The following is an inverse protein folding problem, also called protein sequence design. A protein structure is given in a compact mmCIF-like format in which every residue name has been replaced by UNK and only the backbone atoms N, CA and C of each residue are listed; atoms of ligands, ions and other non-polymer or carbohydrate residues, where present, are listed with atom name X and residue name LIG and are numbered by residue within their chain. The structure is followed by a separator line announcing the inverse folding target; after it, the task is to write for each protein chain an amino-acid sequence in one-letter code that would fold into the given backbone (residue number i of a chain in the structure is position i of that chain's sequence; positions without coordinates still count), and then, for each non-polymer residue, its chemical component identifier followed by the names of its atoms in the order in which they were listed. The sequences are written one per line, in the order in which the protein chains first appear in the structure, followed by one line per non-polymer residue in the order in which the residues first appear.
data_IF_471718492219
#
_entry.id   IF_471718492219
#
_cell.length_a   1.000
_cell.length_b   1.000
_cell.length_c   1.000
_cell.angle_alpha   90.00
_cell.angle_beta   90.00
_cell.angle_gamma   90.00
#
_symmetry.space_group_name_H-M   'P 1'
#
loop_
_entity.id
_entity.type
_entity.pdbx_description
1 polymer ?
#
# COMPACT_ATOMS: atom_id res chain seq x y z
N UNK A 1 73.66 -10.69 -43.54
CA UNK A 1 73.09 -12.07 -42.54
C UNK A 1 73.71 -11.99 -41.09
N UNK A 2 75.25 -11.45 -40.65
CA UNK A 2 75.80 -11.95 -39.36
C UNK A 2 75.07 -11.52 -38.48
N UNK A 3 74.50 -9.98 -38.13
CA UNK A 3 74.23 -9.36 -37.32
C UNK A 3 72.56 -9.66 -36.82
N UNK A 4 71.84 -10.20 -37.85
CA UNK A 4 70.93 -10.55 -37.51
C UNK A 4 71.11 -12.04 -36.31
N UNK A 5 71.92 -12.71 -37.06
CA UNK A 5 72.18 -13.80 -36.19
C UNK A 5 72.34 -13.69 -34.71
N UNK A 6 73.35 -12.72 -34.80
CA UNK A 6 73.62 -12.08 -33.09
C UNK A 6 72.73 -12.02 -32.42
N UNK A 7 71.58 -11.06 -32.61
CA UNK A 7 70.59 -10.75 -32.06
C UNK A 7 69.71 -11.53 -31.64
N UNK A 8 69.30 -12.72 -32.24
CA UNK A 8 68.60 -13.91 -32.16
C UNK A 8 69.63 -14.69 -31.59
N UNK A 9 70.87 -14.82 -31.06
CA UNK A 9 71.47 -15.70 -30.14
C UNK A 9 71.16 -14.91 -28.84
N UNK A 10 71.09 -13.46 -28.72
CA UNK A 10 71.23 -12.67 -27.33
C UNK A 10 69.70 -13.14 -26.93
N UNK A 11 68.88 -12.98 -27.97
CA UNK A 11 67.89 -13.25 -27.46
C UNK A 11 67.35 -14.68 -26.87
N UNK A 12 67.91 -15.72 -27.54
CA UNK A 12 67.30 -16.91 -27.26
C UNK A 12 68.37 -17.14 -25.74
N UNK A 13 69.57 -16.52 -25.65
CA UNK A 13 70.53 -16.24 -23.98
C UNK A 13 69.75 -16.16 -23.08
N UNK A 14 68.92 -14.58 -23.31
CA UNK A 14 68.40 -13.88 -22.90
C UNK A 14 66.75 -14.87 -21.69
N UNK A 15 66.21 -15.42 -23.19
CA UNK A 15 65.24 -16.44 -23.03
C UNK A 15 65.20 -17.54 -21.64
N UNK A 16 66.71 -17.95 -22.32
CA UNK A 16 67.69 -19.48 -21.49
C UNK A 16 67.90 -18.80 -19.53
N UNK A 17 68.11 -17.60 -19.35
CA UNK A 17 68.12 -17.38 -18.77
C UNK A 17 67.23 -16.75 -17.75
N UNK A 18 66.13 -16.41 -18.03
CA UNK A 18 64.92 -15.87 -17.60
C UNK A 18 64.22 -17.53 -17.54
N UNK A 19 64.57 -18.51 -18.41
CA UNK A 19 63.79 -19.54 -17.52
C UNK A 19 64.33 -20.62 -16.49
N UNK A 20 65.67 -20.32 -16.56
CA UNK A 20 66.57 -20.95 -15.32
C UNK A 20 66.17 -19.68 -13.77
N UNK A 21 66.14 -18.91 -13.85
CA UNK A 21 65.68 -18.09 -12.87
C UNK A 21 64.43 -18.30 -12.38
N UNK A 22 63.06 -18.76 -13.25
CA UNK A 22 62.12 -19.28 -12.99
C UNK A 22 62.03 -20.39 -12.73
N UNK A 23 62.67 -21.61 -13.12
CA UNK A 23 63.00 -23.14 -12.43
C UNK A 23 63.33 -23.10 -11.19
N UNK A 24 64.77 -21.90 -10.96
CA UNK A 24 65.56 -22.06 -9.51
C UNK A 24 64.56 -21.77 -8.58
N UNK A 25 63.51 -20.70 -8.66
CA UNK A 25 62.24 -20.62 -7.87
C UNK A 25 61.17 -21.08 -7.86
N UNK A 26 60.97 -21.98 -8.58
CA UNK A 26 59.54 -22.86 -9.00
C UNK A 26 58.76 -21.60 -9.01
N UNK A 27 59.11 -20.56 -10.21
CA UNK A 27 58.26 -19.32 -10.32
C UNK A 27 57.08 -20.06 -11.40
N UNK A 28 57.55 -21.06 -11.88
CA UNK A 28 56.72 -21.49 -12.82
C UNK A 28 55.20 -22.21 -12.15
N UNK A 29 55.53 -22.72 -11.17
CA UNK A 29 54.90 -23.49 -10.63
C UNK A 29 53.91 -22.90 -9.78
N UNK A 30 54.22 -21.34 -9.12
CA UNK A 30 53.93 -20.39 -8.58
C UNK A 30 52.90 -19.81 -9.28
N UNK A 31 53.03 -19.25 -10.43
CA UNK A 31 52.78 -18.58 -11.88
C UNK A 31 51.68 -19.86 -12.24
N UNK A 32 51.26 -20.58 -12.33
CA UNK A 32 50.47 -22.06 -12.39
C UNK A 32 49.31 -22.12 -11.52
N UNK A 33 49.66 -22.00 -10.15
CA UNK A 33 48.76 -21.74 -9.23
C UNK A 33 48.27 -19.99 -9.14
N UNK A 34 48.67 -19.59 -9.55
CA UNK A 34 48.48 -18.17 -9.33
C UNK A 34 47.44 -18.08 -10.61
N UNK A 35 47.54 -18.73 -12.00
CA UNK A 35 46.48 -18.76 -12.55
C UNK A 35 45.23 -19.36 -12.43
N UNK A 36 45.98 -20.64 -11.62
CA UNK A 36 44.30 -21.42 -11.33
C UNK A 36 43.18 -20.30 -10.36
N UNK A 37 43.87 -19.79 -9.59
CA UNK A 37 44.00 -19.47 -8.44
C UNK A 37 42.48 -18.17 -9.10
N UNK A 38 43.26 -17.13 -9.84
CA UNK A 38 42.59 -16.60 -10.40
C UNK A 38 41.28 -17.20 -11.34
N UNK A 39 41.30 -17.96 -12.05
CA UNK A 39 40.37 -18.29 -13.42
C UNK A 39 39.50 -18.85 -12.31
N UNK A 40 39.78 -19.75 -11.17
CA UNK A 40 38.64 -19.91 -9.81
C UNK A 40 37.76 -18.59 -9.32
N UNK A 41 38.73 -17.40 -8.96
CA UNK A 41 37.58 -16.04 -8.72
C UNK A 41 36.81 -16.02 -9.75
N UNK A 42 37.38 -16.00 -11.12
CA UNK A 42 36.72 -15.37 -12.40
C UNK A 42 35.62 -16.19 -12.39
N UNK A 43 35.51 -17.61 -11.79
CA UNK A 43 34.24 -18.32 -12.33
C UNK A 43 33.47 -18.07 -11.16
N UNK A 44 33.99 -18.13 -9.86
CA UNK A 44 32.59 -17.89 -9.05
C UNK A 44 32.71 -16.33 -9.45
N UNK A 45 33.08 -14.99 -9.15
CA UNK A 45 32.48 -14.04 -10.10
C UNK A 45 31.73 -13.85 -10.95
N UNK A 46 32.12 -14.52 -11.63
CA UNK A 46 30.96 -14.77 -12.72
C UNK A 46 29.14 -15.38 -12.64
N UNK A 47 29.33 -16.78 -11.63
CA UNK A 47 28.02 -16.90 -10.64
C UNK A 47 27.65 -15.86 -9.78
N UNK A 48 28.35 -15.36 -8.75
CA UNK A 48 27.99 -14.38 -8.51
C UNK A 48 27.34 -13.52 -9.23
N UNK A 49 27.49 -12.80 -10.29
CA UNK A 49 27.06 -11.69 -11.33
C UNK A 49 25.94 -12.21 -11.64
N UNK A 50 25.86 -13.81 -12.15
CA UNK A 50 24.13 -14.10 -12.52
C UNK A 50 23.56 -14.44 -11.21
N UNK A 51 23.65 -14.52 -10.59
CA UNK A 51 22.75 -14.82 -9.24
C UNK A 51 22.22 -13.19 -9.07
N UNK A 52 23.19 -12.54 -8.74
CA UNK A 52 22.49 -10.91 -8.38
C UNK A 52 21.78 -10.54 -9.51
N UNK A 53 21.98 -10.89 -10.52
CA UNK A 53 21.17 -10.70 -12.07
C UNK A 53 20.39 -11.25 -12.16
N UNK A 54 19.97 -11.90 -11.74
CA UNK A 54 18.97 -13.00 -11.50
C UNK A 54 17.80 -12.29 -10.23
N UNK A 55 18.49 -12.19 -9.23
CA UNK A 55 17.82 -11.79 -8.16
C UNK A 55 16.95 -10.25 -8.51
N UNK A 56 17.62 -9.06 -9.00
CA UNK A 56 17.23 -7.77 -9.74
C UNK A 56 16.06 -8.01 -10.46
N UNK A 57 16.54 -8.60 -11.48
CA UNK A 57 15.25 -8.79 -12.68
C UNK A 57 14.39 -9.32 -11.88
N UNK A 58 13.70 -10.33 -10.74
CA UNK A 58 13.16 -10.56 -10.07
C UNK A 58 12.05 -9.36 -9.69
N UNK A 59 13.01 -8.90 -8.78
CA UNK A 59 12.47 -7.65 -8.00
C UNK A 59 12.01 -7.04 -8.96
N UNK A 60 12.69 -6.45 -10.14
CA UNK A 60 12.27 -5.70 -11.18
C UNK A 60 10.21 -5.87 -11.48
N UNK A 61 10.30 -7.61 -11.85
CA UNK A 61 9.14 -8.02 -12.37
C UNK A 61 8.22 -7.81 -11.47
N UNK A 62 8.50 -8.15 -9.66
CA UNK A 62 7.72 -7.94 -8.51
C UNK A 62 7.40 -6.38 -8.44
N UNK A 63 7.78 -5.25 -8.96
CA UNK A 63 7.75 -4.10 -8.56
C UNK A 63 6.95 -3.58 -10.08
N UNK A 64 7.10 -3.95 -11.09
CA UNK A 64 5.90 -3.70 -11.69
C UNK A 64 4.88 -4.76 -11.86
N UNK A 65 4.83 -5.87 -11.24
CA UNK A 65 3.33 -6.19 -10.93
C UNK A 65 2.60 -5.10 -9.50
N UNK A 66 3.37 -5.16 -8.57
CA UNK A 66 2.72 -4.07 -7.68
C UNK A 66 2.28 -2.77 -7.99
N UNK A 67 3.48 -2.16 -9.05
CA UNK A 67 2.85 -0.73 -9.32
C UNK A 67 1.17 -1.01 -10.00
N UNK A 68 1.43 -2.27 -11.26
CA UNK A 68 0.02 -2.13 -12.18
C UNK A 68 -0.94 -2.48 -10.56
N UNK A 69 -0.81 -3.41 -10.09
CA UNK A 69 -1.75 -3.33 -8.73
C UNK A 69 -2.33 -2.06 -8.11
N UNK A 70 -1.35 -1.34 -7.41
CA UNK A 70 -1.40 0.13 -7.09
C UNK A 70 -2.27 0.53 -7.81
N UNK A 71 -1.99 0.82 -9.03
CA UNK A 71 -2.58 2.04 -10.35
C UNK A 71 -4.00 1.08 -10.37
N UNK A 72 -4.46 0.43 -10.56
CA UNK A 72 -5.99 -0.46 -11.26
C UNK A 72 -6.53 -0.39 -9.33
N UNK A 73 -5.75 -0.62 -8.36
CA UNK A 73 -6.84 -0.13 -7.29
C UNK A 73 -6.87 1.46 -6.56
N UNK A 74 -6.06 2.39 -7.73
CA UNK A 74 -6.32 3.58 -7.50
C UNK A 74 -7.42 3.92 -8.93
N UNK A 75 -7.63 3.27 -9.37
CA UNK A 75 -8.49 3.49 -10.73
C UNK A 75 -9.95 3.30 -10.25
N UNK A 76 -10.47 2.04 -8.98
CA UNK A 76 -11.42 1.80 -8.84
C UNK A 76 -12.16 2.59 -7.48
N UNK A 77 -11.07 3.44 -7.01
CA UNK A 77 -11.25 4.30 -5.63
C UNK A 77 -12.25 5.38 -6.48
N UNK A 78 -13.40 5.43 -6.37
CA UNK A 78 -14.49 6.93 -6.44
C UNK A 78 -13.77 8.13 -6.23
N UNK A 79 -13.70 8.83 -7.05
CA UNK A 79 -13.14 10.44 -7.02
C UNK A 79 -13.47 10.67 -5.29
N UNK A 80 -12.68 11.38 -4.66
CA UNK A 80 -13.08 12.17 -3.20
C UNK A 80 -14.03 12.91 -3.47
N UNK A 81 -13.82 13.21 -4.67
CA UNK A 81 -15.03 15.10 -4.75
C UNK A 81 -16.44 13.89 -4.86
N UNK A 82 -16.32 12.53 -5.57
CA UNK A 82 -17.78 12.13 -5.63
C UNK A 82 -18.52 11.75 -4.62
N UNK A 83 -17.59 11.66 -3.39
CA UNK A 83 -17.80 10.91 -2.07
C UNK A 83 -18.71 11.82 -1.06
N UNK A 84 -17.50 13.12 -1.68
CA UNK A 84 -18.01 14.39 -0.21
C UNK A 84 -19.16 14.72 -1.50
N UNK A 85 -19.36 15.02 -2.47
CA UNK A 85 -20.75 15.47 -2.77
C UNK A 85 -21.89 14.61 -2.76
N UNK A 86 -21.70 12.98 -2.93
CA UNK A 86 -22.91 12.74 -2.16
C UNK A 86 -23.33 12.35 -0.78
N UNK A 87 -22.20 12.45 0.10
CA UNK A 87 -22.59 12.94 1.58
C UNK A 87 -23.38 14.25 1.57
N UNK A 88 -22.74 15.29 1.02
CA UNK A 88 -23.48 16.68 1.31
C UNK A 88 -25.10 16.67 0.60
N UNK A 89 -25.09 15.83 -0.30
CA UNK A 89 -26.45 15.45 -0.66
C UNK A 89 -27.73 14.78 -0.04
N UNK A 90 -26.93 13.57 0.85
CA UNK A 90 -27.68 13.02 1.51
C UNK A 90 -27.54 13.77 3.58
N UNK A 91 -26.94 14.42 3.52
CA UNK A 91 -27.14 15.76 4.84
C UNK A 91 -28.17 16.69 4.34
N UNK A 92 -28.24 17.21 3.29
CA UNK A 92 -29.54 18.11 2.71
C UNK A 92 -30.71 17.28 2.88
N UNK A 93 -30.65 16.43 2.62
CA UNK A 93 -31.86 15.55 2.20
C UNK A 93 -32.53 14.83 3.83
N UNK A 94 -31.58 14.44 4.64
CA UNK A 94 -31.92 14.31 6.23
C UNK A 94 -32.50 15.64 6.24
N UNK A 95 -31.74 16.49 6.77
CA UNK A 95 -32.20 18.33 6.90
C UNK A 95 -33.78 18.33 6.93
N UNK A 96 -34.03 17.93 5.47
CA UNK A 96 -35.26 18.12 4.40
C UNK A 96 -36.56 17.45 5.70
N UNK A 97 -35.95 16.09 5.69
CA UNK A 97 -36.94 15.05 6.06
C UNK A 97 -37.16 15.77 7.78
N UNK A 98 -36.52 15.78 8.42
CA UNK A 98 -36.69 16.36 9.49
C UNK A 98 -37.38 17.70 9.89
N UNK A 99 -37.24 18.33 9.36
CA UNK A 99 -38.10 19.62 9.06
C UNK A 99 -39.51 19.55 8.32
N UNK A 100 -39.06 18.49 7.70
CA UNK A 100 -40.87 17.90 7.13
C UNK A 100 -41.54 17.42 8.78
N UNK A 101 -40.83 16.49 9.41
CA UNK A 101 -41.36 15.76 10.28
C UNK A 101 -41.90 16.60 11.55
N UNK A 102 -40.73 17.76 11.95
CA UNK A 102 -41.19 18.76 12.86
C UNK A 102 -42.43 19.61 12.75
N UNK A 103 -42.87 20.17 11.37
CA UNK A 103 -43.64 20.50 10.84
C UNK A 103 -44.99 19.65 11.02
N UNK A 104 -45.04 18.66 10.82
CA UNK A 104 -45.96 17.51 11.01
C UNK A 104 -46.31 17.45 12.49
N UNK A 105 -45.28 17.44 13.43
CA UNK A 105 -45.34 16.89 14.71
C UNK A 105 -45.98 18.75 15.13
N UNK A 106 -45.32 19.38 15.10
CA UNK A 106 -45.94 20.80 15.32
C UNK A 106 -47.56 21.13 14.98
N UNK A 107 -48.15 20.80 13.54
CA UNK A 107 -49.20 20.90 13.40
C UNK A 107 -50.40 19.74 13.94
N UNK A 108 -49.74 18.62 14.57
CA UNK A 108 -50.71 17.59 15.74
C UNK A 108 -50.63 18.35 16.49
N UNK A 109 -49.58 19.04 17.06
CA UNK A 109 -49.70 19.65 18.31
C UNK A 109 -51.01 21.08 18.77
N UNK A 110 -51.10 21.39 17.46
CA UNK A 110 -51.70 22.81 17.52
C UNK A 110 -53.35 22.13 17.35
N UNK A 111 -53.20 21.18 16.51
CA UNK A 111 -54.82 20.66 16.43
C UNK A 111 -55.27 19.79 17.81
N UNK A 112 -54.75 19.23 18.60
CA UNK A 112 -54.80 18.70 19.58
C UNK A 112 -54.95 20.21 20.83
N UNK A 113 -54.27 21.02 20.99
CA UNK A 113 -54.20 22.39 21.76
C UNK A 113 -55.97 23.21 21.64
N UNK A 114 -55.95 23.21 19.99
CA UNK A 114 -57.08 24.05 19.56
C UNK A 114 -58.69 23.42 20.19
N UNK A 115 -58.92 22.25 20.29
CA UNK A 115 -60.11 21.00 20.73
C UNK A 115 -60.04 21.33 22.29
N UNK A 116 -58.74 21.10 23.05
CA UNK A 116 -58.49 20.69 24.71
C UNK A 116 -58.24 21.85 25.15
N UNK A 117 -57.87 23.46 24.54
CA UNK A 117 -57.37 24.15 24.97
C UNK A 117 -55.81 24.02 26.29
N UNK A 118 -55.57 22.62 26.41
CA UNK A 118 -54.68 22.32 26.85
C UNK A 118 -53.18 21.36 25.87
N UNK A 119 -52.25 22.18 26.25
CA UNK A 119 -51.11 21.19 25.46
C UNK A 119 -50.77 20.62 25.76
N UNK A 120 -50.75 19.04 25.45
CA UNK A 120 -50.29 18.25 25.66
C UNK A 120 -48.57 18.12 25.79
N UNK A 121 -47.73 17.85 26.97
CA UNK A 121 -46.40 17.50 26.68
C UNK A 121 -46.03 15.97 26.76
N UNK A 122 -45.71 15.94 25.67
CA UNK A 122 -45.12 14.92 24.71
C UNK A 122 -43.79 14.23 24.98
N UNK A 123 -42.81 14.63 25.84
CA UNK A 123 -42.02 14.63 26.08
C UNK A 123 -41.75 12.86 27.36
N UNK A 124 -43.13 13.48 28.06
CA UNK A 124 -43.56 12.56 29.23
C UNK A 124 -44.18 11.32 28.89
N UNK A 125 -44.02 10.08 28.29
CA UNK A 125 -44.74 8.90 27.68
C UNK A 125 -45.54 8.35 29.16
N UNK A 126 -45.12 8.93 30.40
CA UNK A 126 -45.94 8.70 31.95
C UNK A 126 -47.49 9.49 32.01
N UNK A 127 -47.41 10.33 31.33
CA UNK A 127 -48.30 11.59 31.57
C UNK A 127 -49.43 11.27 31.31
N UNK A 128 -49.73 10.77 29.81
CA UNK A 128 -51.17 10.91 29.14
C UNK A 128 -51.86 9.39 29.44
N UNK A 129 -51.28 8.65 30.56
CA UNK A 129 -51.93 7.43 31.14
C UNK A 129 -52.55 7.66 31.99
N UNK A 130 -52.38 9.08 33.02
CA UNK A 130 -53.30 9.61 34.23
C UNK A 130 -54.13 10.17 34.07
N UNK A 131 -54.23 10.97 32.73
CA UNK A 131 -55.51 12.11 32.44
C UNK A 131 -56.49 11.38 31.75
N UNK A 132 -56.61 10.24 31.34
CA UNK A 132 -57.71 9.35 30.51
C UNK A 132 -58.31 9.07 31.53
N UNK A 133 -57.59 8.25 32.78
CA UNK A 133 -58.34 7.16 33.93
C UNK A 133 -58.99 8.63 34.62
N UNK A 134 -58.46 9.91 35.01
CA UNK A 134 -59.09 10.30 35.85
C UNK A 134 -60.21 11.15 35.27
N UNK A 135 -60.29 10.98 33.97
CA UNK A 135 -61.43 11.60 33.14
C UNK A 135 -62.65 10.09 33.10
N UNK A 136 -62.26 9.15 32.61
CA UNK A 136 -63.58 8.37 33.37
C UNK A 136 -63.87 7.60 34.58
N UNK A 137 -62.89 7.78 35.50
CA UNK A 137 -63.55 7.60 37.07
C UNK A 137 -64.25 8.93 36.91
N UNK A 138 -64.26 10.39 36.94
CA UNK A 138 -65.08 11.10 36.80
C UNK A 138 -66.75 11.10 36.17
N UNK A 139 -66.58 10.73 34.72
CA UNK A 139 -67.77 10.31 33.81
C UNK A 139 -68.43 8.97 34.91
N UNK A 140 -67.76 7.99 35.43
CA UNK A 140 -68.68 6.53 36.09
C UNK A 140 -69.41 7.37 37.26
N UNK A 141 -68.62 8.38 38.10
CA UNK A 141 -69.04 8.87 39.72
C UNK A 141 -70.29 9.87 39.72
N UNK A 142 -70.40 10.16 37.85
CA UNK A 142 -71.41 11.24 37.54
C UNK A 142 -72.93 10.42 37.04
N UNK A 143 -73.00 9.68 36.91
CA UNK A 143 -74.25 8.77 36.28
C UNK A 143 -74.93 7.89 36.94
#
# INVERSE_FOLDING_TARGET
MGDQLRNFEMAISWGDELIHVLDDRKGFGVLVQTLEHLRAIQFSCDDDFSETHGSLQDLQKKLHVCKEKTDEANSEIADEEEIERLQKELDEELELENKQEQLRTEKKLSMYASVTRVIPNIDDSLKTSGCILLLLTKLLFTL
#
